data_IF_998859352856
#
_entry.id   IF_998859352856
#
_cell.length_a   1.000
_cell.length_b   1.000
_cell.length_c   1.000
_cell.angle_alpha   90.00
_cell.angle_beta   90.00
_cell.angle_gamma   90.00
#
_symmetry.space_group_name_H-M   'P 1'
#
loop_
_entity.id
_entity.type
_entity.pdbx_description
1 polymer ?
#
# COMPACT_ATOMS: atom_id res chain seq x y z
N UNK A 1 18.36 -3.71 6.67
CA UNK A 1 17.50 -2.77 7.54
C UNK A 1 16.17 -2.31 7.42
N UNK A 2 15.55 -2.89 8.43
CA UNK A 2 14.27 -3.44 8.84
C UNK A 2 13.41 -1.98 8.95
N UNK A 3 13.00 -1.36 7.44
CA UNK A 3 11.90 -0.48 8.13
C UNK A 3 10.67 -0.79 8.62
N UNK A 4 10.84 -0.89 9.79
CA UNK A 4 9.60 -1.20 10.38
C UNK A 4 8.65 0.30 10.21
N UNK A 5 7.40 -0.44 9.76
CA UNK A 5 6.44 1.00 9.21
C UNK A 5 6.44 1.66 9.97
N UNK A 6 6.06 2.92 10.36
CA UNK A 6 5.74 4.01 11.29
C UNK A 6 4.47 3.34 11.76
N UNK A 7 4.36 2.92 13.10
CA UNK A 7 3.32 2.49 13.70
C UNK A 7 2.10 3.63 13.97
N UNK A 8 1.39 3.76 13.47
CA UNK A 8 0.09 4.58 13.60
C UNK A 8 -0.90 4.53 14.95
N UNK A 9 -0.49 5.91 15.41
CA UNK A 9 -1.52 6.21 16.75
C UNK A 9 -2.51 7.18 16.53
N UNK A 10 -4.11 6.72 17.88
CA UNK A 10 -5.29 7.24 17.88
C UNK A 10 -5.33 8.90 17.12
N UNK A 11 -4.21 9.63 18.22
CA UNK A 11 -4.22 10.82 18.00
C UNK A 11 -4.06 11.43 16.69
N UNK A 12 -3.76 10.47 15.31
CA UNK A 12 -3.16 10.65 14.34
C UNK A 12 -4.63 10.78 13.26
N UNK A 13 -6.13 10.73 13.90
CA UNK A 13 -7.16 10.42 13.09
C UNK A 13 -7.82 11.57 14.00
N UNK A 14 -9.43 11.96 13.97
CA UNK A 14 -10.13 12.36 14.14
C UNK A 14 -11.25 11.11 14.31
N UNK A 15 -12.28 11.60 14.97
CA UNK A 15 -13.70 11.08 15.73
C UNK A 15 -14.41 10.99 14.35
N UNK A 16 -15.21 10.25 13.70
CA UNK A 16 -16.12 10.12 12.53
C UNK A 16 -17.40 10.85 13.46
N UNK A 17 -17.66 10.66 14.54
CA UNK A 17 -18.87 10.66 15.18
C UNK A 17 -19.77 9.64 15.85
N UNK A 18 -19.06 8.66 14.93
CA UNK A 18 -19.94 7.16 14.79
C UNK A 18 -18.79 6.41 15.89
N UNK A 19 -19.30 5.23 16.75
CA UNK A 19 -19.06 4.33 17.30
C UNK A 19 -17.76 3.20 16.10
N UNK A 20 -18.53 3.17 14.97
CA UNK A 20 -17.43 2.94 13.51
C UNK A 20 -16.10 3.57 13.34
N UNK A 21 -16.14 4.64 14.08
CA UNK A 21 -14.85 5.51 13.30
C UNK A 21 -14.32 6.24 14.25
N UNK A 22 -13.97 5.33 15.91
CA UNK A 22 -13.25 6.12 16.64
C UNK A 22 -11.57 6.15 16.09
N UNK A 23 -10.74 7.31 16.88
CA UNK A 23 -9.35 7.74 16.63
C UNK A 23 -8.70 5.78 16.57
N UNK A 24 -8.92 5.21 17.54
CA UNK A 24 -8.15 4.39 18.20
C UNK A 24 -8.74 2.85 17.14
N UNK A 25 -10.20 3.04 16.53
CA UNK A 25 -10.44 1.42 15.82
C UNK A 25 -10.10 1.91 14.07
N UNK A 26 -9.73 3.39 14.07
CA UNK A 26 -8.65 4.36 12.75
C UNK A 26 -7.48 4.05 12.37
N UNK A 27 -7.02 4.30 13.74
CA UNK A 27 -5.46 3.51 13.49
C UNK A 27 -5.33 2.21 13.45
N UNK A 28 -6.15 1.50 14.23
CA UNK A 28 -5.81 -0.87 14.25
C UNK A 28 -6.20 -0.80 13.58
N UNK A 29 -6.63 -0.29 12.14
CA UNK A 29 -7.83 -0.63 10.88
C UNK A 29 -6.20 -0.42 9.90
N UNK A 30 -5.80 1.16 10.02
CA UNK A 30 -4.05 1.46 9.50
C UNK A 30 -3.48 0.49 9.42
N UNK A 31 -2.90 0.33 10.63
CA UNK A 31 -1.87 -0.59 10.88
C UNK A 31 -1.90 -2.22 10.42
N UNK A 32 -3.24 -2.65 10.73
CA UNK A 32 -3.54 -4.28 10.22
C UNK A 32 -3.53 -4.14 8.67
N UNK A 33 -4.24 -3.07 8.45
CA UNK A 33 -3.76 -3.04 6.13
C UNK A 33 -2.59 -3.23 6.03
N UNK A 34 -1.85 -2.35 6.71
CA UNK A 34 -0.52 -1.78 5.99
C UNK A 34 0.65 -2.92 6.24
N UNK A 35 0.02 -4.13 7.74
CA UNK A 35 0.77 -5.52 7.75
C UNK A 35 0.36 -6.52 6.86
N UNK A 36 -1.41 -6.12 7.18
CA UNK A 36 -1.50 -7.67 5.91
C UNK A 36 -1.63 -7.47 4.28
N UNK A 37 -0.90 -6.04 3.21
CA UNK A 37 -0.37 -6.14 2.73
C UNK A 37 0.98 -6.27 2.66
N UNK A 38 1.85 -5.46 3.49
CA UNK A 38 3.36 -6.24 3.30
C UNK A 38 3.51 -7.76 3.74
N UNK A 39 2.80 -8.39 4.53
CA UNK A 39 3.21 -9.74 4.29
C UNK A 39 1.91 -10.67 2.84
N UNK A 40 2.05 -10.00 2.11
CA UNK A 40 1.64 -10.35 0.60
C UNK A 40 -0.08 -10.93 0.77
N UNK A 41 -0.96 -10.36 1.58
CA UNK A 41 -2.45 -11.12 2.10
C UNK A 41 -2.70 -12.76 2.39
N UNK A 42 -1.75 -12.96 3.71
CA UNK A 42 -2.09 -14.39 3.89
C UNK A 42 -3.75 -14.16 4.48
N UNK A 43 -4.48 -15.43 3.86
CA UNK A 43 -5.81 -16.02 4.28
C UNK A 43 -6.27 -15.71 5.39
N UNK A 44 -5.16 -16.46 6.35
CA UNK A 44 -5.17 -16.54 7.76
C UNK A 44 -5.27 -15.08 8.41
N UNK A 45 -4.83 -14.17 7.74
CA UNK A 45 -4.88 -12.42 8.99
C UNK A 45 -5.60 -11.87 8.35
N UNK A 46 -6.37 -12.44 7.22
CA UNK A 46 -7.53 -11.44 6.44
C UNK A 46 -9.03 -11.25 7.91
N UNK A 47 -8.81 -10.75 8.70
CA UNK A 47 -9.93 -10.46 9.70
C UNK A 47 -11.34 -10.37 9.91
N UNK A 48 -12.36 -10.39 10.68
CA UNK A 48 -13.35 -9.66 10.66
C UNK A 48 -13.21 -8.15 10.86
N UNK A 49 -12.16 -7.51 11.52
CA UNK A 49 -11.94 -6.15 11.71
C UNK A 49 -11.39 -5.38 10.11
N UNK A 50 -10.65 -6.09 9.52
CA UNK A 50 -10.42 -6.07 8.10
C UNK A 50 -11.38 -6.05 7.12
N UNK A 51 -11.93 -7.02 6.69
CA UNK A 51 -13.48 -7.08 6.33
C UNK A 51 -14.33 -5.44 6.66
N UNK A 52 -14.47 -5.64 8.67
CA UNK A 52 -15.34 -4.53 8.04
C UNK A 52 -15.05 -3.25 8.64
N UNK A 53 -13.91 -2.64 8.44
CA UNK A 53 -13.54 -1.50 7.20
C UNK A 53 -13.52 -1.68 6.15
N UNK A 54 -13.64 -2.51 4.94
CA UNK A 54 -13.97 -2.50 3.57
C UNK A 54 -15.33 -2.63 3.20
N UNK A 55 -16.28 -3.14 4.31
CA UNK A 55 -17.72 -2.94 4.34
C UNK A 55 -18.20 -2.47 4.45
N UNK A 56 -17.71 -1.27 5.31
CA UNK A 56 -18.42 0.14 6.37
C UNK A 56 -18.58 0.57 5.32
N UNK A 57 -20.04 0.74 4.99
CA UNK A 57 -20.38 2.11 4.55
C UNK A 57 -19.60 3.75 4.60
N UNK A 58 -19.05 3.98 4.01
CA UNK A 58 -18.31 5.25 4.40
C UNK A 58 -16.84 5.18 4.19
N UNK A 59 -16.17 4.36 4.59
CA UNK A 59 -14.86 3.50 4.91
C UNK A 59 -14.08 3.12 2.95
N UNK A 60 -14.87 2.36 2.53
CA UNK A 60 -14.25 2.07 1.22
C UNK A 60 -15.41 1.75 0.74
N UNK A 61 -16.24 1.38 0.93
CA UNK A 61 -17.93 1.19 0.31
C UNK A 61 -17.70 -0.21 -1.28
N UNK A 62 -16.89 -0.56 -0.72
CA UNK A 62 -16.95 -2.03 -1.51
C UNK A 62 -18.05 -2.70 -1.12
N UNK A 63 -18.79 -2.83 -2.28
CA UNK A 63 -20.51 -3.37 -1.46
C UNK A 63 -20.56 -4.63 -1.28
N UNK A 64 -20.31 -5.35 -0.49
CA UNK A 64 -20.17 -6.67 0.28
C UNK A 64 -20.97 -7.66 0.62
N UNK A 65 -21.71 -8.15 -0.66
CA UNK A 65 -21.97 -9.49 -1.11
C UNK A 65 -21.90 -10.58 -0.58
N UNK A 66 -20.51 -10.21 -0.27
CA UNK A 66 -19.66 -11.47 0.24
C UNK A 66 -19.48 -11.12 1.59
N UNK A 67 -19.54 -12.79 2.56
CA UNK A 67 -19.16 -12.70 4.02
C UNK A 67 -17.52 -12.73 3.90
N UNK A 68 -17.40 -12.99 4.91
CA UNK A 68 -15.32 -12.85 4.84
C UNK A 68 -14.67 -13.39 4.05
N UNK A 69 -15.17 -14.74 4.28
CA UNK A 69 -14.51 -16.05 3.26
C UNK A 69 -14.79 -15.54 1.27
N UNK A 70 -15.78 -15.77 1.43
CA UNK A 70 -16.54 -14.80 -0.12
C UNK A 70 -15.89 -13.64 -0.79
N UNK A 71 -15.72 -12.83 0.48
CA UNK A 71 -15.08 -11.27 0.14
C UNK A 71 -13.45 -11.46 -0.18
N UNK A 72 -12.76 -12.18 0.53
CA UNK A 72 -11.04 -12.88 0.30
C UNK A 72 -11.03 -13.54 -0.96
N UNK A 73 -11.66 -14.40 -1.45
CA UNK A 73 -12.20 -15.16 -2.68
C UNK A 73 -12.06 -14.22 -3.80
N UNK A 74 -12.85 -13.80 -3.77
CA UNK A 74 -13.57 -12.46 -4.96
C UNK A 74 -12.68 -11.58 -5.40
N UNK A 75 -11.49 -10.98 -4.23
CA UNK A 75 -10.82 -9.68 -3.90
C UNK A 75 -9.47 -9.83 -3.88
N UNK A 76 -9.19 -10.93 -3.48
CA UNK A 76 -7.34 -11.04 -2.29
C UNK A 76 -7.24 -12.92 -3.16
N UNK A 77 -7.96 -13.70 -3.64
CA UNK A 77 -7.03 -15.21 -3.26
C UNK A 77 -5.94 -15.08 -4.97
N UNK A 78 -5.94 -14.40 -5.69
CA UNK A 78 -4.86 -14.27 -7.08
C UNK A 78 -4.24 -12.85 -6.93
N UNK A 79 -2.61 -13.21 -7.47
CA UNK A 79 -1.91 -12.04 -7.57
C UNK A 79 -2.98 -11.21 -8.62
N UNK A 80 -3.30 -11.37 -9.30
CA UNK A 80 -4.18 -10.47 -10.26
C UNK A 80 -4.94 -9.73 -9.96
N UNK A 81 -6.08 -10.60 -9.02
CA UNK A 81 -7.09 -10.03 -8.08
C UNK A 81 -6.46 -8.97 -7.14
N UNK A 82 -5.54 -9.30 -6.36
CA UNK A 82 -4.79 -8.79 -5.86
C UNK A 82 -4.03 -6.99 -5.76
N UNK A 83 -4.14 -7.42 -6.85
CA UNK A 83 -3.01 -6.24 -7.77
C UNK A 83 -4.35 -5.48 -8.37
N UNK A 84 -5.64 -5.41 -8.29
CA UNK A 84 -6.78 -4.84 -8.90
C UNK A 84 -7.35 -4.53 -7.76
N UNK A 85 -7.42 -5.02 -6.58
CA UNK A 85 -7.98 -4.57 -5.78
C UNK A 85 -7.26 -2.90 -5.01
N UNK A 86 -5.96 -3.44 -4.82
CA UNK A 86 -4.65 -2.39 -4.01
C UNK A 86 -4.98 -1.14 -5.19
N UNK A 87 -5.08 -0.94 -7.13
CA UNK A 87 -5.19 -0.10 -7.66
C UNK A 87 -6.71 0.57 -7.10
N UNK A 88 -7.95 -0.20 -6.78
CA UNK A 88 -9.09 0.41 -6.62
C UNK A 88 -8.83 1.07 -5.47
N UNK A 89 -8.36 0.36 -4.71
CA UNK A 89 -8.02 0.75 -3.03
C UNK A 89 -7.37 2.53 -3.25
N UNK A 90 -6.28 2.37 -4.14
CA UNK A 90 -5.75 3.74 -4.12
C UNK A 90 -6.33 4.60 -4.68
N UNK A 91 -7.47 4.56 -5.91
CA UNK A 91 -7.89 5.41 -6.40
C UNK A 91 -8.79 5.70 -5.67
N UNK A 92 -9.86 5.15 -4.55
CA UNK A 92 -10.52 5.19 -3.96
C UNK A 92 -9.96 6.73 -2.46
N UNK A 93 -8.97 6.19 -1.93
CA UNK A 93 -7.80 6.87 -1.34
C UNK A 93 -7.43 8.42 -1.67
N UNK A 94 -7.17 8.25 -2.93
CA UNK A 94 -6.37 9.30 -3.59
C UNK A 94 -7.87 10.47 -4.00
N UNK A 95 -8.75 10.17 -4.24
CA UNK A 95 -10.34 10.74 -4.23
C UNK A 95 -10.49 11.12 -3.21
N UNK A 96 -10.93 10.71 -2.47
CA UNK A 96 -11.32 11.21 -1.11
C UNK A 96 -10.17 12.14 0.13
N UNK A 97 -9.01 11.71 -0.32
CA UNK A 97 -7.67 12.60 0.66
C UNK A 97 -7.87 13.67 0.46
N UNK A 98 -8.31 13.85 -0.41
CA UNK A 98 -8.64 15.79 -0.86
C UNK A 98 -9.56 16.52 0.06
N UNK A 99 -10.30 15.61 0.41
CA UNK A 99 -11.90 16.11 1.42
C UNK A 99 -11.53 16.13 2.88
N UNK A 100 -12.23 17.51 3.53
CA UNK A 100 -12.08 17.08 5.17
C UNK A 100 -13.49 16.25 5.64
N UNK A 101 -13.64 15.13 5.33
CA UNK A 101 -14.56 14.37 6.02
C UNK A 101 -14.02 13.33 7.36
N UNK A 102 -13.93 13.55 7.80
CA UNK A 102 -13.57 12.56 9.27
C UNK A 102 -14.51 11.12 9.49
N UNK A 103 -16.14 11.69 8.95
CA UNK A 103 -17.08 10.72 9.01
C UNK A 103 -17.38 9.58 7.09
N UNK A 104 -16.50 10.10 6.66
CA UNK A 104 -15.69 9.09 5.81
C UNK A 104 -14.20 8.79 5.64
N UNK A 105 -14.00 8.85 6.86
CA UNK A 105 -12.08 8.55 7.10
C UNK A 105 -11.12 9.03 6.20
N UNK A 106 -11.64 10.44 5.91
CA UNK A 106 -10.46 10.85 5.80
C UNK A 106 -9.23 11.16 5.57
N UNK A 107 -9.02 11.22 6.63
CA UNK A 107 -7.75 11.11 7.35
C UNK A 107 -6.76 9.83 7.43
N UNK A 108 -7.67 8.69 7.35
CA UNK A 108 -7.30 7.37 7.17
C UNK A 108 -7.42 7.03 5.51
N UNK A 109 -7.79 7.81 4.77
CA UNK A 109 -7.60 7.28 3.40
C UNK A 109 -6.41 8.21 3.16
N UNK A 110 -6.31 9.47 3.46
CA UNK A 110 -4.89 10.31 3.02
C UNK A 110 -3.80 9.29 3.54
N UNK A 111 -3.43 9.04 4.65
CA UNK A 111 -2.30 8.23 5.33
C UNK A 111 -2.22 6.98 4.42
N UNK A 112 -3.45 6.07 3.80
CA UNK A 112 -3.46 5.19 2.92
C UNK A 112 -2.62 5.18 1.33
N UNK A 113 -3.43 7.20 0.83
CA UNK A 113 -2.98 7.65 -0.47
C UNK A 113 -1.54 7.62 -0.45
N UNK A 114 -0.91 8.30 0.58
CA UNK A 114 0.47 8.34 0.52
C UNK A 114 1.41 6.61 0.88
N UNK A 115 0.52 6.05 1.62
CA UNK A 115 1.90 4.79 1.99
C UNK A 115 1.26 3.27 0.86
N UNK A 116 0.79 3.64 -0.07
CA UNK A 116 0.06 2.97 -1.17
C UNK A 116 0.44 3.49 -2.74
N UNK A 117 1.56 4.26 -2.50
CA UNK A 117 2.43 4.54 -3.47
C UNK A 117 3.02 3.29 -4.36
N UNK A 118 3.31 3.23 -5.69
CA UNK A 118 3.86 1.89 -6.05
C UNK A 118 5.21 2.04 -5.66
N UNK A 119 6.11 2.87 -5.13
CA UNK A 119 7.03 3.22 -5.22
C UNK A 119 7.56 2.65 -3.14
N UNK A 120 6.56 2.47 -2.94
CA UNK A 120 6.44 1.93 -1.39
C UNK A 120 5.99 1.08 -1.29
N UNK A 121 5.56 0.22 -2.12
CA UNK A 121 5.25 -1.12 -2.21
C UNK A 121 6.11 -2.17 -2.73
N UNK A 122 7.45 -1.47 -3.08
CA UNK A 122 7.82 -2.53 -3.55
C UNK A 122 8.96 -3.25 -1.88
N UNK A 123 8.85 -4.70 -2.47
CA UNK A 123 10.15 -5.12 -1.46
C UNK A 123 11.46 -5.03 -1.93
N UNK A 124 12.51 -4.71 -0.72
CA UNK A 124 13.79 -4.25 -1.37
C UNK A 124 14.27 -4.93 -2.50
N UNK A 125 13.88 -4.42 -3.72
CA UNK A 125 14.93 -4.60 -5.55
C UNK A 125 16.42 -4.48 -4.20
N UNK A 126 16.84 -5.74 -4.49
CA UNK A 126 18.77 -5.81 -4.42
C UNK A 126 18.89 -4.91 -5.70
N UNK A 127 19.27 -3.76 -4.74
CA UNK A 127 20.09 -2.76 -5.81
C UNK A 127 21.22 -3.63 -6.23
N UNK A 128 20.78 -3.68 -7.74
CA UNK A 128 22.24 -4.52 -8.55
C UNK A 128 22.86 -3.30 -8.40
N UNK A 129 24.54 -3.23 -8.18
CA UNK A 129 24.79 -1.90 -7.90
C UNK A 129 25.04 -1.96 -9.88
N UNK A 130 25.03 -0.33 -10.03
CA UNK A 130 25.06 -0.13 -11.33
C UNK A 130 26.91 -0.76 -11.87
N UNK A 131 26.20 -1.37 -13.53
CA UNK A 131 27.96 -1.90 -13.86
C UNK A 131 28.53 -0.58 -13.88
N UNK A 132 29.92 -0.62 -12.76
CA UNK A 132 30.58 0.30 -12.91
C UNK A 132 31.47 0.10 -14.52
N UNK A 133 31.01 0.77 -15.49
CA UNK A 133 31.49 1.10 -16.72
C UNK A 133 32.94 0.89 -16.62
N UNK A 134 33.67 -0.22 -17.19
CA UNK A 134 35.02 0.20 -17.07
C UNK A 134 35.22 1.08 -18.72
N UNK A 135 36.08 2.20 -17.87
CA UNK A 135 36.84 2.57 -18.92
C UNK A 135 38.00 2.11 -19.68
N UNK A 136 37.41 1.46 -21.11
CA UNK A 136 38.27 1.43 -22.31
C UNK A 136 39.20 2.55 -22.49
N UNK A 137 40.10 2.53 -22.04
CA UNK A 137 41.44 3.51 -22.31
C UNK A 137 41.77 3.42 -23.71
N UNK A 138 41.76 5.21 -24.84
CA UNK A 138 42.52 4.70 -25.80
C UNK A 138 43.89 4.34 -26.20
N UNK A 139 43.89 3.25 -26.72
CA UNK A 139 45.02 3.01 -27.68
C UNK A 139 45.39 3.96 -28.23
N UNK A 140 46.15 4.20 -28.22
CA UNK A 140 47.28 5.33 -29.57
C UNK A 140 48.26 4.28 -29.85
N UNK A 141 48.07 3.91 -31.20
CA UNK A 141 48.64 3.06 -32.80
C UNK A 141 49.17 4.07 -32.99
N UNK A 142 50.73 4.27 -32.28
CA UNK A 142 51.81 4.72 -33.71
C UNK A 142 51.82 3.78 -34.75
N UNK A 143 51.35 4.48 -36.09
CA UNK A 143 51.68 3.80 -37.40
C UNK A 143 52.61 4.91 -37.83
N UNK A 144 54.16 4.42 -37.62
CA UNK A 144 55.35 4.76 -38.58
C UNK A 144 55.12 3.51 -39.40
N UNK A 145 55.75 4.11 -40.89
CA UNK A 145 56.72 3.32 -41.58
C UNK A 145 56.09 3.29 -43.60
N UNK A 146 56.80 4.69 -44.02
CA UNK A 146 57.16 4.39 -45.53
C UNK A 146 56.48 4.71 -46.42
N UNK A 147 56.51 5.39 -47.36
CA UNK A 147 56.65 5.52 -48.35
C UNK A 147 58.03 6.62 -49.03
#
# INVERSE_FOLDING_TARGET
>A
MSTGAPRYQPAQFEASGWESGTPERKARFVNSLLRFIAADFPRERFTRSLYGGFSTHGCFGFIAHYNLDGFYEAQLSTPDRRARFLHDLRQECERDARHDRPDLWSDVKRVLAERLQPQELQPPARRLPAPTRRHSSPSRRDCRTLF
#
